data_IF_370748200249
#
_entry.id   IF_370748200249
#
_cell.length_a   1.000
_cell.length_b   1.000
_cell.length_c   1.000
_cell.angle_alpha   90.00
_cell.angle_beta   90.00
_cell.angle_gamma   90.00
#
_symmetry.space_group_name_H-M   'P 1'
#
loop_
_entity.id
_entity.type
_entity.pdbx_description
1 polymer ?
#
# COMPACT_ATOMS: atom_id res chain seq x y z
N UNK A 1 18.20 -9.22 9.15
CA UNK A 1 16.88 -8.81 8.48
C UNK A 1 17.55 -7.80 7.22
N UNK A 2 18.07 -7.92 5.84
CA UNK A 2 17.79 -6.57 5.28
C UNK A 2 16.97 -5.77 5.17
N UNK A 3 17.40 -4.23 5.64
CA UNK A 3 16.40 -3.65 5.18
C UNK A 3 15.85 -2.78 3.90
N UNK A 4 14.47 -2.54 3.93
CA UNK A 4 13.85 -2.20 3.30
C UNK A 4 15.09 -1.12 2.01
N UNK A 5 15.47 -0.40 2.87
CA UNK A 5 16.19 0.71 1.94
C UNK A 5 17.42 0.21 1.11
N UNK A 6 18.15 -1.28 1.63
CA UNK A 6 18.75 -1.74 0.50
C UNK A 6 17.96 -2.42 -0.78
N UNK A 7 17.38 -2.36 -0.82
CA UNK A 7 16.27 -2.83 -2.12
C UNK A 7 16.34 -1.33 -3.57
N UNK A 8 16.87 -2.25 -4.50
CA UNK A 8 17.09 -1.52 -5.75
C UNK A 8 15.65 -1.49 -5.97
N UNK A 9 14.83 0.19 -5.89
CA UNK A 9 13.64 0.22 -6.69
C UNK A 9 13.51 0.08 -7.89
N UNK A 10 13.60 -0.84 -8.84
CA UNK A 10 13.23 -1.56 -10.01
C UNK A 10 11.34 -0.56 -10.29
N UNK A 11 11.70 0.29 -11.14
CA UNK A 11 10.05 0.74 -11.90
C UNK A 11 9.09 -0.73 -11.81
N UNK A 12 7.80 -0.43 -11.01
CA UNK A 12 6.91 -1.12 -11.47
C UNK A 12 6.54 -1.59 -12.90
N UNK A 13 6.83 -2.41 -13.49
CA UNK A 13 7.02 -3.26 -15.06
C UNK A 13 5.81 -2.35 -15.16
N UNK A 14 5.76 -1.34 -16.24
CA UNK A 14 4.25 -1.00 -16.54
C UNK A 14 3.51 -1.71 -17.06
N UNK A 15 3.83 -2.71 -17.41
CA UNK A 15 2.74 -3.99 -18.47
C UNK A 15 2.22 -5.03 -17.10
N UNK A 16 2.62 -4.70 -16.19
CA UNK A 16 2.06 -5.64 -15.57
C UNK A 16 0.64 -5.78 -15.02
N UNK A 17 0.15 -6.69 -15.00
CA UNK A 17 -1.49 -7.24 -14.88
C UNK A 17 -1.93 -6.92 -13.58
N UNK A 18 -2.73 -5.88 -13.78
CA UNK A 18 -3.97 -5.99 -12.57
C UNK A 18 -4.02 -7.44 -11.75
N UNK A 19 -4.00 -7.52 -10.40
CA UNK A 19 -4.39 -8.49 -9.96
C UNK A 19 -5.94 -8.09 -10.33
N UNK A 20 -5.81 -9.90 -10.03
CA UNK A 20 -7.39 -10.24 -10.16
C UNK A 20 -8.60 -9.86 -8.36
N UNK A 21 -10.01 -9.99 -8.56
CA UNK A 21 -10.65 -9.39 -8.07
C UNK A 21 -10.52 -10.53 -6.03
N UNK A 22 -10.63 -12.07 -6.70
CA UNK A 22 -10.44 -12.86 -6.11
C UNK A 22 -8.98 -12.65 -5.23
N UNK A 23 -7.65 -12.00 -5.74
CA UNK A 23 -6.25 -12.21 -5.16
C UNK A 23 -6.63 -10.56 -4.44
N UNK A 24 -7.36 -9.72 -4.90
CA UNK A 24 -7.21 -8.46 -4.27
C UNK A 24 -7.85 -8.67 -2.88
N UNK A 25 -8.96 -9.63 -2.60
CA UNK A 25 -9.59 -9.89 -1.27
C UNK A 25 -8.78 -10.96 -0.87
N UNK A 26 -8.45 -11.87 -1.47
CA UNK A 26 -7.65 -12.48 -0.31
C UNK A 26 -6.09 -11.40 0.22
N UNK A 27 -5.84 -10.33 -0.40
CA UNK A 27 -4.60 -10.01 0.30
C UNK A 27 -4.97 -8.75 1.14
N UNK A 28 -6.20 -8.71 1.30
CA UNK A 28 -6.82 -7.34 2.00
C UNK A 28 -7.04 -7.83 3.22
N UNK A 29 -7.99 -9.18 2.75
CA UNK A 29 -7.95 -10.00 4.19
C UNK A 29 -7.14 -9.96 4.98
N UNK A 30 -8.00 -9.59 6.70
CA UNK A 30 -7.44 -10.00 7.92
C UNK A 30 -6.23 -8.44 7.90
N UNK A 31 -6.45 -7.74 7.14
CA UNK A 31 -5.27 -6.57 7.26
C UNK A 31 -6.06 -5.44 7.67
N UNK A 32 -5.65 -4.17 8.36
CA UNK A 32 -6.03 -2.61 8.14
C UNK A 32 -6.61 -1.80 7.40
N UNK A 33 -6.14 -2.35 5.96
CA UNK A 33 -6.10 -1.60 4.92
C UNK A 33 -7.78 -1.72 4.17
N UNK A 34 -8.01 -1.13 3.42
CA UNK A 34 -9.84 -0.49 3.09
C UNK A 34 -9.36 -0.75 1.33
N UNK A 35 -9.87 -0.91 0.67
CA UNK A 35 -10.52 -0.74 -0.86
C UNK A 35 -11.67 0.15 -0.87
N UNK A 36 -10.88 1.46 -1.78
CA UNK A 36 -11.86 2.68 -1.86
C UNK A 36 -11.41 2.74 -3.80
N UNK A 37 -12.50 3.54 -4.48
CA UNK A 37 -12.72 3.86 -5.74
C UNK A 37 -12.39 5.30 -5.59
N UNK A 38 -11.33 5.79 -6.26
CA UNK A 38 -11.25 7.54 -6.60
C UNK A 38 -10.66 7.45 -8.11
N UNK A 39 -11.62 8.33 -8.46
CA UNK A 39 -11.29 8.66 -9.97
C UNK A 39 -11.77 7.54 -11.19
N UNK A 40 -12.10 6.50 -10.73
CA UNK A 40 -12.38 5.40 -11.21
C UNK A 40 -11.45 4.81 -11.20
N UNK A 41 -10.49 4.47 -10.24
CA UNK A 41 -9.57 3.35 -10.14
C UNK A 41 -9.88 2.64 -8.65
N UNK A 42 -9.95 1.80 -8.73
CA UNK A 42 -9.44 0.90 -7.36
C UNK A 42 -8.65 1.06 -6.48
N UNK A 43 -8.36 1.65 -5.32
CA UNK A 43 -7.20 1.36 -4.36
C UNK A 43 -6.96 1.35 -3.16
N UNK A 44 -5.78 1.05 -2.63
CA UNK A 44 -5.70 0.71 -1.30
C UNK A 44 -5.65 1.77 -0.31
N UNK A 45 -6.21 2.09 0.75
CA UNK A 45 -6.23 3.21 1.89
C UNK A 45 -6.58 2.66 3.30
N UNK A 46 -5.44 3.54 4.31
CA UNK A 46 -5.11 3.31 5.44
C UNK A 46 -4.84 4.42 5.98
N UNK A 47 -5.87 4.97 7.01
CA UNK A 47 -5.37 5.99 7.56
C UNK A 47 -4.49 5.70 9.23
N UNK A 48 -3.29 6.00 9.31
CA UNK A 48 -2.41 6.36 10.52
C UNK A 48 -2.61 7.54 11.33
N UNK A 49 -2.57 7.53 12.48
CA UNK A 49 -2.76 8.14 13.55
C UNK A 49 -1.85 8.19 14.62
N UNK A 50 -1.08 9.47 14.76
CA UNK A 50 -0.53 9.84 15.61
C UNK A 50 -0.17 10.85 16.26
N UNK A 51 0.22 10.74 17.64
CA UNK A 51 -0.13 12.05 19.01
C UNK A 51 0.53 12.84 18.33
N UNK A 52 1.49 13.24 17.67
CA UNK A 52 2.01 14.48 17.58
C UNK A 52 2.88 14.39 15.93
N UNK A 53 3.00 15.53 15.26
CA UNK A 53 3.58 15.49 14.00
C UNK A 53 4.94 14.95 13.72
N UNK A 54 5.88 15.19 15.13
CA UNK A 54 7.83 14.67 15.19
C UNK A 54 7.17 12.67 14.61
N UNK A 55 5.89 12.24 15.13
CA UNK A 55 6.08 10.86 15.06
C UNK A 55 5.55 10.22 14.07
N UNK A 56 4.66 11.13 12.90
CA UNK A 56 4.39 10.99 11.73
C UNK A 56 5.26 11.10 10.81
N UNK A 57 6.35 12.27 10.98
CA UNK A 57 7.25 12.40 10.34
C UNK A 57 8.22 10.92 10.59
N UNK A 58 8.58 10.76 11.50
CA UNK A 58 9.62 9.71 11.17
C UNK A 58 8.87 8.24 10.59
N UNK A 59 7.69 7.93 10.60
CA UNK A 59 7.22 7.24 9.78
C UNK A 59 6.98 7.23 8.20
N UNK A 60 7.11 8.32 7.89
CA UNK A 60 6.83 9.14 6.48
C UNK A 60 8.67 8.56 5.41
#
# INVERSE_FOLDING_TARGET
MSGFHEKVCVACQPDAEPASVEEIQQFVSGTEWSLIERIGVTQLFRKYSFPNFEKALVFT
#
